data_IF_473463953225
#
_entry.id   IF_473463953225
#
_cell.length_a   1.000
_cell.length_b   1.000
_cell.length_c   1.000
_cell.angle_alpha   90.00
_cell.angle_beta   90.00
_cell.angle_gamma   90.00
#
_symmetry.space_group_name_H-M   'P 1'
#
loop_
_entity.id
_entity.type
_entity.pdbx_description
1 polymer ?
#
# COMPACT_ATOMS: atom_id res chain seq x y z
N UNK A 1 8.44 -8.29 -22.61
CA UNK A 1 6.95 -7.78 -22.52
C UNK A 1 6.23 -9.50 -22.49
N UNK A 2 6.15 -9.77 -21.84
CA UNK A 2 4.98 -11.13 -21.48
C UNK A 2 3.92 -10.88 -20.09
N UNK A 3 2.89 -10.20 -20.62
CA UNK A 3 1.45 -10.24 -19.91
C UNK A 3 1.05 -11.50 -21.11
N UNK A 4 0.78 -12.68 -20.80
CA UNK A 4 0.24 -13.32 -21.23
C UNK A 4 -1.07 -14.03 -20.41
N UNK A 5 -1.63 -12.82 -21.19
CA UNK A 5 -3.37 -12.65 -20.48
C UNK A 5 -3.90 -13.84 -19.70
N UNK A 6 -3.94 -14.01 -18.36
CA UNK A 6 -4.51 -14.44 -17.32
C UNK A 6 -5.47 -15.15 -18.09
N UNK A 7 -5.38 -16.54 -18.09
CA UNK A 7 -6.65 -17.43 -18.46
C UNK A 7 -7.33 -17.63 -16.86
N UNK A 8 -8.56 -17.09 -17.15
CA UNK A 8 -8.97 -17.36 -15.99
C UNK A 8 -10.58 -16.68 -16.14
N UNK A 9 -11.62 -17.39 -15.48
CA UNK A 9 -12.79 -16.32 -15.45
C UNK A 9 -12.88 -15.77 -14.11
N UNK A 10 -12.96 -14.48 -14.37
CA UNK A 10 -13.26 -13.20 -13.19
C UNK A 10 -14.46 -13.63 -12.16
N UNK A 11 -14.55 -13.28 -11.03
CA UNK A 11 -15.38 -13.10 -9.86
C UNK A 11 -15.48 -12.31 -9.25
N UNK A 12 -17.04 -11.72 -9.21
CA UNK A 12 -16.96 -10.30 -8.58
C UNK A 12 -17.24 -10.92 -7.14
N UNK A 13 -16.96 -10.26 -6.38
CA UNK A 13 -16.69 -9.93 -4.91
C UNK A 13 -17.35 -8.65 -4.36
N UNK A 14 -18.63 -8.74 -3.99
CA UNK A 14 -19.52 -7.56 -3.65
C UNK A 14 -19.13 -7.42 -1.81
N UNK A 15 -19.19 -6.38 -1.32
CA UNK A 15 -19.43 -5.66 0.27
C UNK A 15 -20.17 -4.68 0.12
N UNK A 16 -20.81 -4.93 1.25
CA UNK A 16 -21.42 -3.78 1.77
C UNK A 16 -20.86 -3.03 2.56
N UNK A 17 -20.45 -1.54 2.61
CA UNK A 17 -19.54 -0.56 2.98
C UNK A 17 -20.64 0.42 3.52
N UNK A 18 -20.45 0.93 5.13
CA UNK A 18 -20.56 2.00 5.82
C UNK A 18 -20.09 3.06 5.44
N UNK A 19 -20.88 4.20 5.65
CA UNK A 19 -20.28 5.80 6.16
C UNK A 19 -19.15 5.70 7.41
N UNK A 20 -17.74 6.31 6.81
CA UNK A 20 -17.09 6.13 7.49
C UNK A 20 -16.04 4.76 7.30
N UNK A 21 -16.46 3.52 6.61
CA UNK A 21 -15.44 2.59 6.11
C UNK A 21 -14.56 3.49 5.11
N UNK A 22 -13.31 2.80 5.13
CA UNK A 22 -11.91 3.07 3.87
C UNK A 22 -11.69 1.81 3.31
N UNK A 23 -11.47 1.70 2.22
CA UNK A 23 -11.03 0.32 1.23
C UNK A 23 -9.67 1.06 0.73
N UNK A 24 -8.75 0.04 0.83
CA UNK A 24 -7.20 0.53 -0.23
C UNK A 24 -7.36 -0.65 -1.06
N UNK A 25 -6.73 -0.27 -2.11
CA UNK A 25 -6.04 -0.81 -2.87
C UNK A 25 -4.91 -0.72 -3.48
N UNK A 26 -3.81 -1.18 -3.44
CA UNK A 26 -2.57 -1.33 -3.45
C UNK A 26 -1.84 -2.35 -4.38
N UNK A 27 -0.47 -1.85 -4.59
CA UNK A 27 0.62 -3.08 -5.75
C UNK A 27 1.46 -3.35 -4.41
N UNK A 28 2.57 -4.56 -4.68
CA UNK A 28 3.65 -5.09 -3.54
C UNK A 28 4.72 -4.20 -3.36
N UNK A 29 4.92 -3.10 -4.42
CA UNK A 29 6.06 -2.24 -4.41
C UNK A 29 6.39 -1.94 -3.38
N UNK A 30 5.36 -1.41 -2.06
CA UNK A 30 5.68 -0.97 -1.02
C UNK A 30 6.12 -1.74 0.05
N UNK A 31 5.17 -2.79 -0.24
CA UNK A 31 5.60 -3.78 0.95
C UNK A 31 7.46 -4.28 0.90
N UNK A 32 7.35 -4.43 -0.33
CA UNK A 32 8.72 -5.09 -1.45
C UNK A 32 10.11 -4.20 -1.59
N UNK A 33 9.77 -2.74 -0.57
CA UNK A 33 11.11 -2.24 -0.39
C UNK A 33 12.18 -1.55 0.50
N UNK A 34 12.83 -2.10 0.09
CA UNK A 34 13.99 -2.56 1.01
C UNK A 34 14.24 -1.04 1.83
N UNK A 35 15.20 -1.12 3.01
CA UNK A 35 15.38 0.17 3.54
C UNK A 35 15.44 -0.41 5.13
N UNK A 36 15.74 0.84 6.32
CA UNK A 36 15.90 0.43 7.51
C UNK A 36 17.49 0.22 7.60
N UNK A 37 18.19 0.50 8.36
CA UNK A 37 19.45 0.20 9.13
C UNK A 37 20.04 -1.33 9.20
N UNK A 38 19.13 -2.18 8.57
CA UNK A 38 19.57 -3.73 8.43
C UNK A 38 18.96 -4.09 6.51
N UNK A 39 18.78 -2.76 6.17
CA UNK A 39 18.28 -2.71 4.86
C UNK A 39 17.55 -4.25 4.71
N UNK A 40 16.72 -4.10 5.12
CA UNK A 40 14.95 -5.51 5.51
C UNK A 40 14.01 -4.74 4.19
N UNK A 41 13.14 -5.30 3.56
CA UNK A 41 12.28 -5.36 2.87
C UNK A 41 10.95 -4.87 4.30
N UNK A 42 9.91 -3.68 3.96
CA UNK A 42 9.47 -3.34 4.50
C UNK A 42 8.00 -4.37 5.14
N UNK A 43 7.60 -5.35 4.14
CA UNK A 43 6.79 -6.22 4.24
C UNK A 43 5.23 -6.24 4.54
N UNK A 44 4.75 -6.86 4.58
CA UNK A 44 3.24 -6.34 3.92
C UNK A 44 2.07 -6.90 5.52
N UNK A 45 3.04 -7.02 6.56
CA UNK A 45 2.40 -7.21 7.93
C UNK A 45 2.74 -5.40 8.39
N UNK A 46 3.85 -4.94 7.54
CA UNK A 46 4.01 -3.79 8.42
C UNK A 46 3.46 -2.49 7.65
N UNK A 47 3.34 -2.61 6.90
CA UNK A 47 2.17 -2.13 5.48
C UNK A 47 0.97 -1.93 5.83
N UNK A 48 0.06 -3.13 6.50
CA UNK A 48 -1.13 -3.35 6.82
C UNK A 48 -1.22 -2.55 8.38
N UNK A 49 -0.59 -2.62 9.20
CA UNK A 49 -0.52 -1.94 10.39
C UNK A 49 -0.40 -0.60 10.38
N UNK A 50 0.56 -0.23 9.48
CA UNK A 50 0.29 1.45 9.11
C UNK A 50 -1.00 1.67 8.47
N UNK A 51 -1.64 1.12 7.38
CA UNK A 51 -2.80 1.81 6.91
C UNK A 51 -3.85 1.52 8.20
N UNK A 52 -3.80 0.62 9.10
CA UNK A 52 -5.08 0.30 10.40
C UNK A 52 -4.57 1.57 11.40
N UNK A 53 -3.23 2.29 11.43
CA UNK A 53 -2.67 2.95 12.60
C UNK A 53 -3.58 4.48 12.21
N UNK A 54 -3.70 4.70 10.83
CA UNK A 54 -3.88 6.35 10.05
C UNK A 54 -5.20 6.34 9.76
N UNK A 55 -6.09 4.84 9.41
CA UNK A 55 -7.48 4.75 8.38
C UNK A 55 -8.42 5.75 8.92
N UNK A 56 -8.30 6.19 10.09
CA UNK A 56 -9.26 7.36 10.81
C UNK A 56 -8.76 8.68 10.62
N UNK A 57 -7.45 9.28 9.54
CA UNK A 57 -6.89 10.20 9.71
C UNK A 57 -7.49 11.16 8.40
N UNK A 58 -7.58 12.35 7.96
CA UNK A 58 -8.15 13.09 6.97
C UNK A 58 -7.30 12.39 5.47
N UNK A 59 -7.51 11.86 4.82
CA UNK A 59 -7.15 11.78 3.54
C UNK A 59 -6.37 12.01 3.13
N UNK A 60 -5.27 13.54 2.85
CA UNK A 60 -4.08 14.14 2.39
C UNK A 60 -3.19 13.63 3.72
N UNK A 61 -4.03 13.38 5.09
CA UNK A 61 -2.90 12.96 6.14
C UNK A 61 -1.95 11.41 6.38
N UNK A 62 -3.17 10.75 5.35
CA UNK A 62 -3.12 9.43 5.56
C UNK A 62 -1.64 9.44 4.16
N UNK A 63 -1.99 10.25 2.99
CA UNK A 63 -1.12 10.28 2.01
C UNK A 63 0.53 10.88 2.17
N UNK A 64 0.50 11.77 3.25
CA UNK A 64 1.38 12.60 3.87
C UNK A 64 2.49 11.42 4.59
N UNK A 65 1.71 10.49 5.47
CA UNK A 65 2.51 9.61 6.04
C UNK A 65 2.79 8.55 5.59
N UNK A 66 2.21 8.28 4.63
CA UNK A 66 2.32 7.05 3.86
C UNK A 66 3.89 7.62 2.92
N UNK A 67 3.97 8.71 2.41
CA UNK A 67 5.04 9.29 1.85
C UNK A 67 6.35 9.34 2.65
N UNK A 68 5.75 9.95 3.68
CA UNK A 68 6.89 10.14 4.75
C UNK A 68 7.42 8.56 5.57
N UNK A 69 6.66 7.68 5.65
CA UNK A 69 7.34 6.43 5.62
C UNK A 69 8.05 5.38 4.74
N UNK A 70 7.46 5.63 3.47
CA UNK A 70 8.01 4.98 2.96
C UNK A 70 9.69 5.69 2.85
N UNK A 71 9.26 7.12 2.75
CA UNK A 71 10.79 7.57 2.12
C UNK A 71 11.91 7.81 3.64
N UNK A 72 11.38 7.50 4.54
CA UNK A 72 12.27 6.93 6.09
C UNK A 72 12.73 5.82 5.99
N UNK A 73 11.77 4.90 5.86
CA UNK A 73 12.06 3.41 5.38
C UNK A 73 13.28 3.36 4.53
N UNK A 74 13.08 4.10 2.87
CA UNK A 74 14.30 3.89 2.14
C UNK A 74 15.42 4.32 2.66
N UNK A 75 15.64 5.57 3.59
CA UNK A 75 16.95 5.82 4.19
C UNK A 75 18.07 5.83 3.11
N UNK A 76 17.78 6.29 2.22
CA UNK A 76 18.87 6.22 0.84
C UNK A 76 19.12 5.36 -0.51
N UNK A 77 18.32 3.95 -0.16
CA UNK A 77 17.74 2.93 -0.81
C UNK A 77 17.02 3.65 -2.07
N UNK A 78 17.61 2.85 -3.19
CA UNK A 78 16.70 3.61 -4.42
C UNK A 78 15.04 2.44 -4.53
N UNK A 79 14.18 2.91 -5.08
CA UNK A 79 13.03 2.54 -5.19
C UNK A 79 13.28 1.14 -6.23
N UNK A 80 12.92 0.07 -5.72
CA UNK A 80 12.81 -1.11 -6.37
C UNK A 80 12.13 -1.47 -7.40
N UNK A 81 10.77 -1.09 -6.99
CA UNK A 81 9.04 -1.17 -8.10
C UNK A 81 9.02 -0.25 -7.53
N UNK A 82 7.36 -0.34 -8.89
CA UNK A 82 6.32 0.87 -9.25
C UNK A 82 5.55 0.93 -7.64
N UNK A 83 5.76 1.73 -6.82
CA UNK A 83 4.44 1.88 -5.80
C UNK A 83 3.24 2.53 -6.31
N UNK A 84 2.33 1.77 -5.85
CA UNK A 84 0.46 2.65 -5.64
C UNK A 84 -0.18 2.28 -4.91
N UNK A 85 -0.95 3.14 -4.39
CA UNK A 85 -1.39 3.11 -2.82
C UNK A 85 -2.93 4.07 -3.22
N UNK A 86 -4.27 3.31 -3.71
CA UNK A 86 -5.56 4.00 -3.34
C UNK A 86 -6.00 3.80 -2.07
N UNK A 87 -7.05 4.64 -1.43
CA UNK A 87 -8.03 4.89 -0.08
C UNK A 87 -8.95 5.90 -0.85
N UNK A 88 -9.78 4.90 -0.80
CA UNK A 88 -11.36 5.45 -0.83
C UNK A 88 -11.88 5.53 0.28
N UNK A 89 -13.06 6.61 0.80
CA UNK A 89 -13.61 6.62 2.01
C UNK A 89 -15.34 7.12 1.47
N UNK A 90 -15.80 6.33 2.28
CA UNK A 90 -17.34 6.42 2.07
C UNK A 90 -18.25 7.32 3.00
#
# INVERSE_FOLDING_TARGET
>A
AFFRGVKGKFQNHELDVKKGDIVYVFSDGYADQFGGEANFKFLAKRFRQLLLDIHLMPLNEQRDILEKTIRDWMAGVEQIDDITVVGIKV
#
